data_IF_162113861284
#
_entry.id   IF_162113861284
#
_cell.length_a   1.000
_cell.length_b   1.000
_cell.length_c   1.000
_cell.angle_alpha   90.00
_cell.angle_beta   90.00
_cell.angle_gamma   90.00
#
_symmetry.space_group_name_H-M   'P 1'
#
loop_
_entity.id
_entity.type
_entity.pdbx_description
1 polymer ?
#
# COMPACT_ATOMS: atom_id res chain seq x y z
N UNK A 1 -17.93 20.32 31.46
CA UNK A 1 -17.21 20.94 31.53
C UNK A 1 -16.07 19.92 31.49
N UNK A 2 -15.54 19.66 30.26
CA UNK A 2 -14.40 18.38 29.87
C UNK A 2 -13.61 18.82 28.89
N UNK A 3 -12.27 18.98 29.41
CA UNK A 3 -11.49 19.32 27.93
C UNK A 3 -11.04 18.14 27.56
N UNK A 4 -11.20 18.42 26.08
CA UNK A 4 -10.59 17.60 25.28
C UNK A 4 -9.53 17.95 24.45
N UNK A 5 -8.78 16.65 25.11
CA UNK A 5 -6.96 16.54 24.58
C UNK A 5 -7.11 16.55 23.08
N UNK A 6 -6.45 17.93 22.49
CA UNK A 6 -6.44 17.56 21.10
C UNK A 6 -4.61 16.50 21.04
N UNK A 7 -5.05 15.26 20.41
CA UNK A 7 -3.06 15.11 20.07
C UNK A 7 -3.24 14.93 18.47
N UNK A 8 -1.96 15.47 18.44
CA UNK A 8 -0.70 16.15 17.35
C UNK A 8 0.37 14.84 16.75
N UNK A 9 -0.03 14.53 15.44
CA UNK A 9 1.07 13.51 14.91
C UNK A 9 1.28 14.31 14.25
N UNK A 10 2.86 14.51 13.93
CA UNK A 10 3.43 14.76 13.01
C UNK A 10 4.05 13.79 11.63
N UNK A 11 4.57 14.26 10.63
CA UNK A 11 4.73 13.36 9.88
C UNK A 11 6.09 14.35 8.96
N UNK A 12 7.33 14.03 9.68
CA UNK A 12 8.33 14.80 8.91
C UNK A 12 9.00 13.91 7.30
N UNK A 13 9.06 14.55 6.68
CA UNK A 13 9.92 13.96 5.40
C UNK A 13 10.71 14.70 5.16
N UNK A 14 12.02 14.83 5.52
CA UNK A 14 13.22 15.33 5.09
C UNK A 14 13.90 15.30 3.43
N UNK A 15 14.14 15.85 2.50
CA UNK A 15 14.70 16.09 1.55
C UNK A 15 15.68 17.35 1.13
N UNK A 16 17.29 16.67 1.56
CA UNK A 16 18.40 17.58 1.24
C UNK A 16 18.36 17.97 -0.53
N UNK A 17 18.80 19.10 -0.74
CA UNK A 17 19.70 19.03 -1.73
C UNK A 17 19.20 20.02 -3.05
N UNK A 18 18.87 21.37 -2.88
CA UNK A 18 19.07 22.22 -4.07
C UNK A 18 18.87 24.03 -3.09
N UNK A 19 19.31 24.69 -3.76
CA UNK A 19 19.08 26.02 -2.86
C UNK A 19 18.51 26.62 -3.35
N UNK A 20 17.14 27.03 -3.32
CA UNK A 20 16.56 28.23 -3.28
C UNK A 20 15.60 28.07 -2.41
N UNK A 21 15.68 29.28 -0.96
CA UNK A 21 14.55 29.23 -0.21
C UNK A 21 12.98 29.49 -0.73
N UNK A 22 12.24 28.89 -1.25
CA UNK A 22 10.63 29.11 -1.32
C UNK A 22 10.02 28.42 -0.76
N UNK A 23 9.05 29.37 -0.08
CA UNK A 23 8.20 28.88 0.88
C UNK A 23 8.00 27.36 1.68
N UNK A 24 8.07 27.65 3.27
CA UNK A 24 7.18 26.59 4.14
C UNK A 24 6.06 26.13 3.30
N UNK A 25 5.95 24.92 2.72
CA UNK A 25 4.46 24.78 2.51
C UNK A 25 3.52 25.22 3.25
N UNK A 26 2.60 25.98 2.45
CA UNK A 26 1.47 26.71 3.31
C UNK A 26 0.21 25.83 3.24
N UNK A 27 -0.36 25.53 4.30
CA UNK A 27 -1.21 24.35 4.19
C UNK A 27 -1.90 24.84 3.59
N UNK A 28 -2.98 23.92 2.22
CA UNK A 28 -3.77 24.24 1.64
C UNK A 28 -4.97 25.07 2.31
N UNK A 29 -5.32 26.41 1.89
CA UNK A 29 -6.29 26.79 3.14
C UNK A 29 -7.64 26.65 2.95
N UNK A 30 -7.56 26.01 1.45
CA UNK A 30 -9.02 25.32 1.30
C UNK A 30 -9.18 23.73 1.44
N UNK A 31 -7.66 23.50 2.08
CA UNK A 31 -8.48 22.35 2.63
C UNK A 31 -9.30 21.73 3.52
N UNK A 32 -10.74 21.95 3.47
CA UNK A 32 -11.26 21.26 5.12
C UNK A 32 -10.99 19.92 5.94
N UNK A 33 -10.43 20.14 6.80
CA UNK A 33 -10.22 19.33 7.52
C UNK A 33 -11.00 17.95 8.01
N UNK A 34 -11.28 17.08 7.64
CA UNK A 34 -12.32 15.95 7.69
C UNK A 34 -12.18 15.68 9.42
N UNK A 35 -13.72 15.81 9.81
CA UNK A 35 -13.84 14.87 11.28
C UNK A 35 -14.17 13.74 11.28
N UNK A 36 -13.49 12.96 11.83
CA UNK A 36 -13.25 11.28 11.68
C UNK A 36 -13.53 10.71 13.20
N UNK A 37 -14.63 10.04 13.43
CA UNK A 37 -15.20 9.73 14.67
C UNK A 37 -15.09 7.90 15.01
N UNK A 38 -14.77 8.05 16.41
CA UNK A 38 -14.75 7.07 17.39
C UNK A 38 -14.92 5.25 16.39
N UNK A 39 -14.04 4.61 16.79
CA UNK A 39 -12.61 4.80 17.11
C UNK A 39 -12.08 5.56 16.15
N UNK A 40 -11.02 6.59 15.94
CA UNK A 40 -10.80 7.25 14.81
C UNK A 40 -9.31 6.97 14.14
N UNK A 41 -8.65 5.56 14.41
CA UNK A 41 -7.62 5.54 14.28
C UNK A 41 -7.24 5.21 12.52
N UNK A 42 -6.59 6.33 11.91
CA UNK A 42 -6.11 6.34 10.59
C UNK A 42 -4.86 5.16 10.37
N UNK A 43 -5.30 4.16 9.81
CA UNK A 43 -4.16 3.06 9.61
C UNK A 43 -3.16 4.07 8.03
N UNK A 44 -3.83 4.19 7.01
CA UNK A 44 -3.43 5.10 5.63
C UNK A 44 -4.43 6.03 5.46
N UNK A 45 -3.49 6.85 4.44
CA UNK A 45 -4.31 7.28 3.94
C UNK A 45 -3.51 7.45 2.12
N UNK A 46 -4.43 7.96 0.96
CA UNK A 46 -3.52 7.87 0.05
C UNK A 46 -4.15 8.77 -0.61
N UNK A 47 -3.28 10.11 -2.05
CA UNK A 47 -3.76 10.83 -2.94
C UNK A 47 -4.07 9.66 -4.37
N UNK A 48 -5.54 9.44 -5.18
CA UNK A 48 -5.68 9.33 -5.83
C UNK A 48 -5.17 10.12 -7.42
N UNK A 49 -4.90 9.37 -8.09
CA UNK A 49 -4.07 10.31 -9.87
C UNK A 49 -5.24 12.00 -9.59
N UNK A 50 -6.31 11.55 -9.70
CA UNK A 50 -7.50 12.84 -9.44
C UNK A 50 -7.41 13.89 -9.07
N UNK A 51 -6.64 13.84 -7.86
CA UNK A 51 -6.43 14.57 -6.55
C UNK A 51 -7.72 14.59 -5.20
N UNK A 52 -8.34 13.67 -5.38
CA UNK A 52 -8.81 12.59 -4.50
C UNK A 52 -8.25 12.24 -3.41
N UNK A 53 -8.73 11.92 -2.10
CA UNK A 53 -8.14 11.28 -1.26
C UNK A 53 -8.69 10.26 -0.53
N UNK A 54 -8.38 8.66 -0.24
CA UNK A 54 -9.08 7.94 0.58
C UNK A 54 -8.01 7.46 1.35
N UNK A 55 -9.09 7.66 2.54
CA UNK A 55 -8.75 7.14 4.44
C UNK A 55 -9.35 6.23 4.26
N UNK A 56 -8.46 4.89 5.42
CA UNK A 56 -8.49 3.66 5.72
C UNK A 56 -8.15 4.03 6.89
N UNK A 57 -8.81 2.60 8.35
CA UNK A 57 -8.75 3.26 9.54
C UNK A 57 -9.98 2.38 10.03
N UNK A 58 -9.68 2.59 11.22
CA UNK A 58 -10.81 1.87 12.53
C UNK A 58 -11.77 3.60 12.11
N UNK A 59 -12.85 3.67 11.69
CA UNK A 59 -13.75 4.57 12.28
C UNK A 59 -15.12 4.18 11.81
N UNK A 60 -15.90 5.28 12.08
CA UNK A 60 -17.69 5.07 11.58
C UNK A 60 -18.31 5.82 11.07
N UNK A 61 -17.07 7.56 11.00
CA UNK A 61 -17.79 8.16 10.51
C UNK A 61 -16.87 9.33 9.81
N UNK A 62 -16.93 9.87 9.16
CA UNK A 62 -16.01 10.86 8.40
C UNK A 62 -17.17 12.18 8.18
N UNK A 63 -17.09 13.66 8.72
CA UNK A 63 -17.52 14.80 8.08
C UNK A 63 -19.43 14.66 9.09
N UNK A 64 -19.02 13.92 10.20
CA UNK A 64 -20.97 13.72 10.24
C UNK A 64 -21.78 12.10 9.74
N UNK A 65 -20.91 12.06 8.72
CA UNK A 65 -21.59 11.13 7.17
C UNK A 65 -21.43 9.55 8.20
N UNK A 66 -21.87 9.00 8.00
CA UNK A 66 -21.86 7.02 8.18
C UNK A 66 -20.86 6.86 7.31
N UNK A 67 -19.56 6.43 7.58
CA UNK A 67 -18.48 5.66 6.77
C UNK A 67 -17.62 4.96 7.91
N UNK A 68 -18.01 3.87 7.65
CA UNK A 68 -17.28 2.64 7.98
C UNK A 68 -15.78 1.54 7.44
N UNK A 69 -14.70 2.24 7.97
CA UNK A 69 -13.36 1.89 7.85
C UNK A 69 -12.62 2.15 6.64
N UNK A 70 -13.73 2.67 5.91
CA UNK A 70 -12.56 3.24 4.47
C UNK A 70 -13.86 4.85 4.11
N UNK A 71 -13.35 5.54 3.69
CA UNK A 71 -13.71 6.80 2.90
C UNK A 71 -12.97 7.60 1.71
N UNK A 72 -13.90 8.40 1.23
CA UNK A 72 -12.83 9.06 -0.07
C UNK A 72 -13.78 10.66 0.33
N UNK A 73 -12.81 11.31 0.32
CA UNK A 73 -12.82 12.05 0.29
C UNK A 73 -12.35 13.51 -1.01
N UNK A 74 -12.97 14.29 -1.31
CA UNK A 74 -12.88 15.42 -2.79
C UNK A 74 -11.36 15.74 -2.58
N UNK A 75 -10.86 16.63 -3.27
CA UNK A 75 -9.31 17.47 -3.40
C UNK A 75 -9.98 18.94 -2.40
N UNK A 76 -11.28 18.74 -1.26
CA UNK A 76 -11.02 20.03 -0.79
C UNK A 76 -11.45 19.73 0.65
N UNK A 77 -10.99 18.10 0.74
CA UNK A 77 -11.66 17.50 2.36
C UNK A 77 -12.79 16.94 2.29
N UNK A 78 -14.21 17.26 1.54
CA UNK A 78 -15.46 16.88 2.03
C UNK A 78 -15.61 15.35 1.50
N UNK A 79 -16.68 14.92 2.04
CA UNK A 79 -17.05 13.24 1.76
C UNK A 79 -17.16 12.88 0.54
N UNK A 80 -16.72 12.67 -0.24
CA UNK A 80 -17.03 12.05 -1.21
C UNK A 80 -18.71 11.16 -1.32
N UNK A 81 -19.73 11.12 -1.58
CA UNK A 81 -20.83 10.89 -1.26
C UNK A 81 -21.33 10.11 -2.82
N UNK A 82 -20.67 9.96 -3.76
CA UNK A 82 -21.07 8.83 -4.61
C UNK A 82 -19.91 8.39 -4.73
N UNK A 83 -19.28 7.49 -3.93
CA UNK A 83 -18.08 6.42 -3.29
C UNK A 83 -19.10 5.63 -3.02
N UNK A 84 -19.12 4.37 -3.17
CA UNK A 84 -20.51 3.40 -3.00
C UNK A 84 -20.00 2.55 -1.30
N UNK A 85 -18.38 2.79 -1.03
CA UNK A 85 -18.40 2.13 0.12
C UNK A 85 -19.02 3.49 1.14
N UNK A 86 -19.38 4.55 1.24
CA UNK A 86 -19.60 5.24 1.50
C UNK A 86 -21.33 5.00 1.99
N UNK A 87 -21.49 4.74 1.51
CA UNK A 87 -23.27 4.20 1.21
C UNK A 87 -23.98 3.06 1.39
N UNK A 88 -23.02 2.32 1.32
CA UNK A 88 -22.99 0.65 1.34
C UNK A 88 -23.44 0.09 2.33
N UNK A 89 -24.15 -1.18 2.71
CA UNK A 89 -23.78 -1.88 4.08
C UNK A 89 -22.55 -2.87 3.90
N UNK A 90 -22.01 -2.83 2.85
CA UNK A 90 -20.77 -3.70 2.70
C UNK A 90 -19.86 -3.75 4.01
N UNK A 91 -19.40 -4.59 4.61
CA UNK A 91 -18.28 -4.01 6.19
C UNK A 91 -16.82 -4.70 5.04
N UNK A 92 -16.48 -3.24 5.34
CA UNK A 92 -14.67 -2.96 5.04
C UNK A 92 -14.35 -2.91 6.15
N UNK A 93 -13.12 -3.69 5.88
CA UNK A 93 -11.52 -3.77 6.98
C UNK A 93 -10.75 -3.31 6.39
N UNK A 94 -10.50 -1.83 6.18
CA UNK A 94 -9.43 -1.72 4.98
C UNK A 94 -7.73 -0.95 6.49
N UNK A 95 -7.13 -1.69 5.70
CA UNK A 95 -5.76 -1.80 6.68
C UNK A 95 -4.77 -0.93 5.86
N UNK A 96 -4.30 -1.33 4.59
CA UNK A 96 -3.75 -0.27 3.83
C UNK A 96 -4.54 0.06 2.13
N UNK A 97 -4.61 0.85 1.48
CA UNK A 97 -4.96 1.45 0.46
C UNK A 97 -3.83 1.70 -0.63
N UNK A 98 -4.23 1.25 -1.75
CA UNK A 98 -3.38 1.58 -2.75
C UNK A 98 -3.80 2.04 -4.10
N UNK A 99 -3.90 3.17 -4.32
CA UNK A 99 -4.60 3.71 -5.67
C UNK A 99 -3.78 3.59 -6.72
N UNK A 100 -5.01 3.20 -7.98
CA UNK A 100 -4.47 2.91 -9.41
C UNK A 100 -4.43 3.49 -10.41
N UNK A 101 -3.42 3.78 -11.35
CA UNK A 101 -3.84 5.03 -12.17
C UNK A 101 -4.81 4.50 -13.03
N UNK A 102 -5.72 4.19 -13.29
CA UNK A 102 -7.62 3.84 -13.56
C UNK A 102 -8.47 3.98 -12.76
N UNK A 103 -8.42 4.87 -11.54
CA UNK A 103 -9.19 5.26 -10.21
C UNK A 103 -9.59 3.80 -9.15
N UNK A 104 -9.47 2.79 -9.99
CA UNK A 104 -9.36 1.66 -9.36
C UNK A 104 -8.26 1.81 -7.90
N UNK A 105 -8.86 0.78 -6.57
CA UNK A 105 -8.45 1.36 -5.07
C UNK A 105 -7.88 -0.67 -5.34
N UNK A 106 -6.69 -0.83 -4.86
CA UNK A 106 -6.51 -2.00 -4.01
C UNK A 106 -6.51 -1.90 -2.72
N UNK A 107 -6.99 -2.96 -1.78
CA UNK A 107 -7.53 -2.12 -0.22
C UNK A 107 -6.36 -4.04 0.13
N UNK A 108 -5.51 -3.98 1.36
CA UNK A 108 -5.43 -5.11 1.82
C UNK A 108 -6.33 -4.47 3.28
N UNK A 109 -6.90 -5.79 3.65
CA UNK A 109 -7.78 -5.85 4.43
C UNK A 109 -9.03 -7.01 4.43
N UNK A 110 -10.33 -6.97 5.00
CA UNK A 110 -11.31 -7.88 4.35
C UNK A 110 -13.11 -7.46 4.05
N UNK A 111 -13.25 -7.74 3.39
CA UNK A 111 -14.50 -6.96 2.30
C UNK A 111 -15.68 -8.16 2.48
N UNK A 112 -17.00 -8.01 3.04
CA UNK A 112 -18.05 -8.29 2.98
C UNK A 112 -19.26 -7.96 2.71
N UNK A 113 -19.76 -8.66 1.72
CA UNK A 113 -21.19 -7.98 1.43
C UNK A 113 -22.18 -8.84 1.37
N UNK A 114 -23.28 -9.22 2.27
CA UNK A 114 -23.91 -10.91 1.90
C UNK A 114 -23.16 -11.79 2.04
N UNK A 115 -23.16 -12.83 1.38
CA UNK A 115 -22.17 -14.21 1.13
C UNK A 115 -21.24 -13.74 0.85
N UNK A 116 -20.43 -12.59 -0.04
CA UNK A 116 -19.30 -12.47 -0.34
C UNK A 116 -18.45 -11.87 -0.01
N UNK A 117 -17.42 -12.83 0.42
CA UNK A 117 -16.82 -12.20 1.12
C UNK A 117 -15.05 -12.55 0.43
N UNK A 118 -13.97 -11.25 0.60
CA UNK A 118 -13.05 -11.21 0.17
C UNK A 118 -11.78 -11.09 1.44
N UNK A 119 -10.69 -11.26 1.70
CA UNK A 119 -9.66 -11.19 2.63
C UNK A 119 -8.73 -11.05 2.34
N UNK A 120 -7.55 -10.36 2.65
CA UNK A 120 -6.12 -10.23 2.48
C UNK A 120 -5.73 -9.14 1.15
N UNK A 121 -6.77 -9.35 0.57
CA UNK A 121 -6.25 -8.50 -0.51
C UNK A 121 -7.29 -8.23 -1.74
N UNK A 122 -7.83 -7.34 -2.06
CA UNK A 122 -8.94 -7.29 -3.04
C UNK A 122 -9.35 -5.65 -3.66
N UNK A 123 -9.93 -5.28 -4.88
CA UNK A 123 -9.77 -4.26 -5.72
C UNK A 123 -11.40 -3.90 -5.54
N UNK A 124 -11.47 -2.47 -5.71
CA UNK A 124 -12.27 -1.43 -5.90
C UNK A 124 -12.07 -0.97 -7.09
N UNK A 125 -13.77 -1.12 -7.90
CA UNK A 125 -13.33 -0.12 -8.64
C UNK A 125 -13.70 1.56 -8.38
N UNK A 126 -13.67 2.53 -9.03
CA UNK A 126 -13.37 4.22 -8.86
C UNK A 126 -15.23 4.57 -8.32
N UNK A 127 -15.77 3.43 -8.59
CA UNK A 127 -17.06 4.23 -8.06
C UNK A 127 -17.07 3.60 -6.19
N UNK A 128 -16.21 3.06 -6.09
CA UNK A 128 -16.14 1.90 -4.96
C UNK A 128 -16.56 0.94 -4.73
N UNK A 129 -17.26 0.33 -5.55
CA UNK A 129 -17.67 -1.23 -5.64
C UNK A 129 -16.94 -1.97 -5.49
N UNK A 130 -17.13 -3.46 -5.01
CA UNK A 130 -15.96 -4.45 -5.39
C UNK A 130 -15.57 -5.32 -6.60
N UNK A 131 -14.52 -4.86 -7.47
CA UNK A 131 -14.14 -5.38 -8.16
C UNK A 131 -14.08 -6.92 -8.23
N UNK A 132 -14.85 -7.69 -9.06
CA UNK A 132 -15.09 -9.49 -8.94
C UNK A 132 -14.15 -9.88 -10.02
N UNK A 133 -13.36 -8.83 -10.68
CA UNK A 133 -12.31 -9.72 -11.53
C UNK A 133 -11.02 -10.19 -11.17
N UNK A 134 -10.66 -9.67 -10.06
CA UNK A 134 -9.50 -9.81 -9.17
C UNK A 134 -9.81 -11.34 -8.74
N UNK A 135 -8.70 -11.83 -8.98
CA UNK A 135 -8.78 -13.54 -8.73
C UNK A 135 -7.68 -13.74 -8.12
N UNK A 136 -7.07 -13.77 -6.77
CA UNK A 136 -6.17 -14.21 -6.25
C UNK A 136 -6.04 -15.52 -6.07
N UNK A 137 -4.95 -15.90 -6.44
CA UNK A 137 -4.09 -17.78 -6.62
C UNK A 137 -3.09 -17.93 -6.35
N UNK A 138 -2.55 -18.18 -4.81
CA UNK A 138 -1.66 -18.73 -4.40
C UNK A 138 -1.17 -20.00 -4.53
N UNK A 139 -0.10 -20.19 -5.00
CA UNK A 139 -0.09 -21.84 -4.57
C UNK A 139 0.35 -22.79 -3.26
N UNK A 140 -0.14 -23.49 -3.34
CA UNK A 140 -0.02 -24.55 -1.71
C UNK A 140 -1.27 -24.18 -1.32
N UNK A 141 -0.93 -25.13 0.02
CA UNK A 141 -2.35 -25.34 1.12
C UNK A 141 -1.70 -23.94 2.36
N UNK A 142 -0.98 -23.07 1.96
CA UNK A 142 -0.77 -21.97 3.05
C UNK A 142 -2.09 -21.18 3.59
N UNK A 143 -2.35 -21.34 4.69
CA UNK A 143 -4.14 -20.93 5.02
C UNK A 143 -4.43 -19.43 5.26
N UNK A 144 -2.86 -18.87 5.56
CA UNK A 144 -3.30 -17.03 5.33
C UNK A 144 -2.14 -16.31 5.10
N UNK A 145 -2.28 -16.64 3.30
CA UNK A 145 -1.73 -15.15 3.06
C UNK A 145 -1.21 -14.10 3.07
N UNK A 146 -0.36 -13.47 3.32
CA UNK A 146 -0.50 -12.44 3.66
C UNK A 146 0.00 -11.26 3.06
N UNK A 147 0.20 -10.29 2.85
CA UNK A 147 0.82 -9.11 1.91
C UNK A 147 0.93 -8.06 3.31
N UNK A 148 2.28 -7.91 3.36
CA UNK A 148 2.92 -6.87 4.23
C UNK A 148 3.11 -5.64 3.57
N UNK A 149 3.41 -5.18 2.14
CA UNK A 149 3.19 -4.14 1.13
C UNK A 149 3.02 -4.55 -0.36
N UNK A 150 2.58 -4.04 -0.79
CA UNK A 150 1.86 -3.94 -2.10
C UNK A 150 2.76 -2.57 -2.86
N UNK A 151 2.68 -2.59 -4.31
CA UNK A 151 3.46 -1.65 -5.00
C UNK A 151 2.66 -1.64 -6.67
N UNK A 152 1.78 -0.90 -6.91
CA UNK A 152 1.21 -1.28 -8.29
C UNK A 152 2.08 -0.44 -9.31
N UNK A 153 2.59 -0.92 -10.15
CA UNK A 153 3.15 -1.18 -11.31
C UNK A 153 2.02 -0.13 -12.43
N UNK A 154 3.04 0.87 -13.34
CA UNK A 154 2.03 1.50 -14.39
C UNK A 154 1.27 0.89 -15.20
N UNK A 155 1.04 -0.34 -15.94
CA UNK A 155 1.00 -1.14 -16.34
C UNK A 155 -0.26 -1.84 -15.89
N UNK A 156 -0.91 -1.53 -14.45
CA UNK A 156 -1.62 -2.28 -13.43
C UNK A 156 -1.10 -4.12 -12.92
N UNK A 157 0.09 -4.45 -13.37
CA UNK A 157 0.60 -5.51 -12.54
C UNK A 157 0.48 -4.95 -11.33
N UNK A 158 0.78 -5.96 -10.12
CA UNK A 158 1.15 -5.75 -8.36
C UNK A 158 1.84 -6.22 -8.34
N UNK A 159 3.26 -6.01 -7.23
CA UNK A 159 3.94 -6.35 -6.58
C UNK A 159 3.60 -6.34 -5.03
N UNK A 160 3.77 -7.95 -4.42
CA UNK A 160 3.27 -8.12 -3.49
C UNK A 160 4.71 -8.48 -2.77
N UNK A 161 5.51 -7.55 -1.17
CA UNK A 161 5.88 -8.94 -0.61
C UNK A 161 5.12 -9.12 0.63
N UNK A 162 5.46 -10.60 1.13
CA UNK A 162 4.57 -10.92 2.25
C UNK A 162 4.59 -12.89 2.32
N UNK A 163 4.33 -13.12 2.81
CA UNK A 163 3.76 -14.54 3.45
C UNK A 163 3.04 -15.36 2.07
N UNK A 164 3.17 -16.27 1.31
CA UNK A 164 2.30 -16.71 0.47
C UNK A 164 2.15 -18.44 0.42
N UNK A 165 3.53 -18.88 0.29
CA UNK A 165 3.64 -20.15 0.47
C UNK A 165 4.04 -21.14 1.63
N UNK A 166 4.05 -19.88 2.64
CA UNK A 166 5.03 -20.37 3.69
C UNK A 166 5.65 -19.24 4.73
N UNK A 167 6.59 -19.62 5.76
CA UNK A 167 6.76 -18.83 7.09
C UNK A 167 7.84 -17.64 5.84
N UNK A 168 8.68 -17.92 4.92
CA UNK A 168 9.50 -17.18 3.83
C UNK A 168 8.68 -16.22 3.53
N UNK A 169 9.29 -14.96 3.73
CA UNK A 169 9.19 -13.81 2.82
C UNK A 169 9.50 -13.87 1.71
N UNK A 170 7.95 -13.35 0.26
CA UNK A 170 7.98 -13.49 -1.02
C UNK A 170 7.93 -12.58 -1.74
N UNK A 171 8.20 -12.61 -3.20
CA UNK A 171 7.69 -11.55 -3.82
C UNK A 171 6.81 -11.99 -4.77
N UNK A 172 5.99 -12.09 -4.68
CA UNK A 172 4.98 -11.89 -5.71
C UNK A 172 4.81 -11.18 -6.73
N UNK A 173 5.06 -11.28 -7.93
CA UNK A 173 4.03 -10.39 -9.25
C UNK A 173 2.79 -10.76 -9.42
N UNK A 174 1.70 -10.28 -9.87
CA UNK A 174 0.36 -10.26 -10.11
C UNK A 174 0.02 -9.93 -11.55
N UNK A 175 -0.34 -10.17 -12.45
CA UNK A 175 -0.99 -9.55 -13.48
C UNK A 175 -2.24 -8.70 -12.74
N UNK A 176 -2.82 -7.65 -13.57
CA UNK A 176 -3.80 -7.20 -13.72
C UNK A 176 -5.28 -7.77 -12.95
N UNK A 177 -5.41 -9.38 -12.87
CA UNK A 177 -6.56 -10.09 -12.97
C UNK A 177 -6.35 -10.93 -11.65
N UNK A 178 -4.99 -10.61 -11.29
CA UNK A 178 -4.68 -11.42 -9.88
C UNK A 178 -4.04 -12.38 -9.68
N UNK A 179 -3.52 -13.13 -10.80
CA UNK A 179 -3.03 -14.11 -11.32
C UNK A 179 -1.86 -14.13 -11.71
N UNK A 180 -0.65 -15.36 -11.15
CA UNK A 180 0.85 -14.82 -10.92
C UNK A 180 1.30 -14.63 -12.32
N UNK A 181 2.14 -13.50 -12.19
CA UNK A 181 2.73 -13.65 -13.55
C UNK A 181 4.33 -14.14 -13.83
N UNK A 182 4.41 -15.34 -14.58
CA UNK A 182 5.21 -16.24 -14.91
C UNK A 182 6.58 -15.98 -15.09
N UNK A 183 6.25 -14.34 -15.44
CA UNK A 183 8.01 -13.84 -15.97
C UNK A 183 8.74 -13.27 -15.15
N UNK A 184 7.72 -12.76 -14.26
CA UNK A 184 8.81 -12.16 -12.67
C UNK A 184 9.09 -13.50 -11.58
N UNK A 185 10.31 -13.73 -11.65
CA UNK A 185 10.98 -15.24 -10.65
C UNK A 185 12.03 -14.30 -9.85
N UNK A 186 11.50 -14.29 -8.74
CA UNK A 186 12.13 -13.95 -7.58
C UNK A 186 12.44 -14.91 -6.27
N UNK A 187 13.93 -15.25 -6.38
CA UNK A 187 14.13 -16.06 -4.85
C UNK A 187 14.68 -15.15 -3.73
N UNK A 188 14.08 -15.08 -2.78
CA UNK A 188 14.44 -14.75 -1.73
C UNK A 188 14.39 -15.36 -0.50
N UNK A 189 16.10 -15.86 -0.21
CA UNK A 189 16.44 -16.57 1.11
C UNK A 189 17.16 -16.25 2.03
N UNK A 190 16.21 -16.28 2.97
CA UNK A 190 16.45 -15.64 4.50
C UNK A 190 16.16 -14.48 4.59
N UNK A 191 15.23 -14.06 4.70
CA UNK A 191 14.19 -12.54 4.81
C UNK A 191 13.38 -12.57 5.81
N UNK A 192 13.49 -11.59 6.72
CA UNK A 192 12.39 -11.57 7.72
C UNK A 192 11.45 -10.40 7.62
N UNK A 193 10.60 -10.33 7.82
CA UNK A 193 8.80 -8.99 8.18
C UNK A 193 9.77 -7.78 7.79
N UNK A 194 10.71 -7.73 7.91
CA UNK A 194 11.70 -5.74 8.22
C UNK A 194 11.84 -5.64 6.48
N UNK A 195 11.58 -6.90 5.42
CA UNK A 195 11.82 -6.45 4.15
C UNK A 195 10.93 -5.80 3.55
N UNK A 196 11.62 -4.68 2.80
CA UNK A 196 10.98 -3.93 2.44
C UNK A 196 11.00 -3.17 0.47
N UNK A 197 10.05 -2.89 -0.02
CA UNK A 197 10.55 -2.79 -1.54
C UNK A 197 10.30 -1.31 -1.60
N UNK A 198 10.88 -0.53 -3.00
CA UNK A 198 10.85 0.54 -3.50
C UNK A 198 10.70 0.58 -4.95
N UNK A 199 9.78 0.47 -6.00
CA UNK A 199 9.12 0.78 -7.79
C UNK A 199 10.26 2.41 -7.91
N UNK A 200 11.46 2.23 -8.87
CA UNK A 200 11.60 3.14 -9.28
C UNK A 200 11.22 3.25 -10.51
N UNK A 201 11.12 4.75 -11.29
CA UNK A 201 10.76 5.11 -12.43
C UNK A 201 10.97 4.60 -13.84
N UNK A 202 12.01 3.56 -13.49
CA UNK A 202 12.41 2.55 -14.92
C UNK A 202 12.10 1.27 -14.68
N UNK A 203 11.30 1.05 -13.91
CA UNK A 203 10.60 -0.26 -13.58
C UNK A 203 11.39 -1.23 -13.03
N UNK A 204 12.34 -0.74 -12.22
CA UNK A 204 13.70 -1.51 -11.35
C UNK A 204 13.02 -1.45 -9.92
N UNK A 205 13.42 -2.49 -9.18
CA UNK A 205 12.64 -2.56 -7.91
C UNK A 205 14.07 -2.42 -6.66
N UNK A 206 14.07 -1.74 -5.78
CA UNK A 206 14.71 -1.66 -4.89
C UNK A 206 14.18 -2.42 -3.92
N UNK A 207 15.45 -3.44 -2.82
CA UNK A 207 14.69 -4.46 -1.79
C UNK A 207 15.91 -3.70 -0.67
N UNK A 208 15.23 -3.59 0.55
CA UNK A 208 15.86 -3.21 1.65
C UNK A 208 15.55 -4.18 2.75
N UNK A 209 16.25 -4.54 3.55
CA UNK A 209 15.60 -5.23 4.31
C UNK A 209 16.80 -5.99 5.22
N UNK A 210 16.38 -7.19 5.90
CA UNK A 210 17.52 -8.28 6.75
C UNK A 210 17.51 -9.60 5.73
N UNK A 211 17.39 -9.65 4.48
CA UNK A 211 17.60 -10.57 3.50
C UNK A 211 19.30 -10.69 3.62
N UNK A 212 19.83 -12.04 2.90
CA UNK A 212 21.00 -12.23 2.65
C UNK A 212 21.56 -12.65 1.59
N UNK A 213 20.21 -13.21 0.77
CA UNK A 213 20.50 -13.79 -0.52
C UNK A 213 19.19 -13.43 -0.78
N UNK A 214 19.37 -13.30 -2.63
CA UNK A 214 18.82 -12.89 -3.44
C UNK A 214 18.93 -13.15 -4.87
N UNK A 215 18.24 -14.10 -5.45
CA UNK A 215 18.07 -15.04 -6.87
C UNK A 215 19.23 -16.05 -6.32
N UNK A 216 20.16 -16.51 -5.92
CA UNK A 216 21.30 -17.46 -5.09
C UNK A 216 22.71 -16.49 -5.12
N UNK A 217 22.53 -14.85 -4.66
CA UNK A 217 23.57 -13.87 -4.76
C UNK A 217 23.51 -13.44 -3.63
N UNK A 218 24.28 -13.34 -3.21
CA UNK A 218 24.34 -12.84 -2.16
C UNK A 218 23.91 -11.11 -1.69
N UNK A 219 22.77 -10.81 -1.57
CA UNK A 219 22.30 -9.55 -1.42
C UNK A 219 22.51 -9.15 0.22
N UNK A 220 23.56 -8.67 0.84
CA UNK A 220 23.36 -8.23 2.48
C UNK A 220 22.50 -6.60 2.12
N UNK A 221 21.26 -7.27 2.38
CA UNK A 221 20.13 -5.96 3.06
C UNK A 221 19.74 -5.30 2.14
N UNK A 222 20.27 -4.62 0.85
CA UNK A 222 20.04 -4.01 -0.20
C UNK A 222 20.26 -4.66 -1.36
N UNK A 223 19.71 -4.83 -2.32
CA UNK A 223 19.99 -5.06 -3.64
C UNK A 223 18.74 -4.40 -4.54
N UNK A 224 19.14 -4.68 -5.93
CA UNK A 224 18.40 -3.65 -6.84
C UNK A 224 17.47 -5.26 -7.74
N UNK A 225 16.71 -5.51 -8.69
CA UNK A 225 16.25 -6.20 -9.43
C UNK A 225 15.96 -4.97 -10.68
N UNK A 226 15.89 -6.01 -11.68
CA UNK A 226 15.63 -5.25 -13.01
C UNK A 226 14.02 -5.87 -13.08
N UNK A 227 13.22 -5.00 -14.46
CA UNK A 227 11.74 -5.20 -14.06
C UNK A 227 11.28 -6.59 -14.62
N UNK A 228 12.35 -7.62 -14.49
CA UNK A 228 11.72 -9.40 -14.88
C UNK A 228 11.79 -9.71 -13.56
N UNK A 229 12.48 -9.26 -12.05
CA UNK A 229 13.20 -9.87 -10.98
C UNK A 229 14.32 -10.97 -10.88
N UNK A 230 15.18 -10.26 -11.97
CA UNK A 230 16.54 -10.84 -12.30
C UNK A 230 17.68 -9.68 -11.43
N UNK A 231 18.66 -10.37 -10.79
CA UNK A 231 19.41 -9.44 -10.13
C UNK A 231 19.93 -8.05 -10.96
N UNK A 232 19.72 -6.96 -10.81
CA UNK A 232 20.64 -6.05 -11.37
C UNK A 232 22.06 -5.70 -10.98
N UNK A 233 23.33 -6.74 -11.89
CA UNK A 233 24.65 -6.35 -11.27
C UNK A 233 25.13 -5.26 -11.34
N UNK A 234 24.60 -4.65 -12.49
CA UNK A 234 25.16 -3.40 -12.29
C UNK A 234 25.20 -2.22 -10.86
N UNK A 235 24.00 -2.52 -10.49
CA UNK A 235 23.93 -2.37 -8.72
C UNK A 235 25.22 -2.76 -7.97
N UNK A 236 26.24 -2.89 -7.84
CA UNK A 236 27.34 -2.99 -6.51
C UNK A 236 26.81 -2.03 -5.55
N UNK A 237 26.76 -3.69 -4.48
CA UNK A 237 26.07 -3.14 -2.77
C UNK A 237 27.84 -3.23 -2.22
N UNK A 238 28.86 -2.73 -2.71
CA UNK A 238 30.30 -2.83 -2.63
C UNK A 238 31.04 -2.31 -1.17
N UNK A 239 29.92 -1.42 0.13
CA UNK A 239 30.30 -0.62 0.85
C UNK A 239 29.20 -0.74 1.90
N UNK A 240 28.16 -1.76 2.28
CA UNK A 240 27.39 -1.99 3.57
C UNK A 240 27.83 -3.62 4.41
N UNK A 241 28.89 -3.66 4.54
CA UNK A 241 29.41 -4.71 5.60
C UNK A 241 28.32 -5.08 6.76
N UNK A 242 27.60 -3.39 7.06
CA UNK A 242 26.95 -3.42 8.24
C UNK A 242 25.92 -2.46 8.54
N UNK A 243 25.10 -2.26 7.44
CA UNK A 243 23.79 -1.37 7.44
C UNK A 243 22.99 -2.06 7.30
N UNK A 244 21.58 -1.93 7.96
CA UNK A 244 20.38 -2.08 7.96
C UNK A 244 19.77 -0.89 7.55
N UNK A 245 19.37 -1.45 6.32
CA UNK A 245 18.40 0.33 5.91
C UNK A 245 16.74 0.33 6.46
N UNK A 246 16.54 0.54 7.24
CA UNK A 246 14.60 0.79 7.34
C UNK A 246 14.11 1.55 5.94
N UNK A 247 13.45 1.07 5.69
CA UNK A 247 12.83 2.05 4.65
C UNK A 247 10.96 2.41 5.24
N UNK A 248 11.11 3.37 5.80
CA UNK A 248 9.39 3.14 6.57
C UNK A 248 8.64 3.59 5.15
#
# INVERSE_FOLDING_TARGET
MGSLLRYSFWLLVGLVGLPRFAAAQALDPAFHIPEIYRPALVNDAAQQPDGQYVVAGAFTRANGLSSNTLTRLDAAGAVDQTFRQNLSSATVQAQKVYPMANGQLLVIGSYQAGAVQRRYLFRLNADGTLDPTLTLTFPGPYPYPSATQVLVQPDGRMLLLGYFTGSNTEIYRLLPDGTRDPSFNVTLLVGSQDTKMLLQPDGKLILGGDFTWVNGERGFFIARLNPDGSTDASYHSAAYTNARLYIN
#
